data_IF_070166853140
#
_entry.id   IF_070166853140
#
_cell.length_a   1.000
_cell.length_b   1.000
_cell.length_c   1.000
_cell.angle_alpha   90.00
_cell.angle_beta   90.00
_cell.angle_gamma   90.00
#
_symmetry.space_group_name_H-M   'P 1'
#
loop_
_entity.id
_entity.type
_entity.pdbx_description
1 polymer ?
#
# COMPACT_ATOMS: atom_id res chain seq x y z
N UNK A 1 -5.86 17.53 9.80
CA UNK A 1 -6.41 16.00 10.08
C UNK A 1 -5.18 14.68 9.88
N UNK A 2 -5.45 14.16 11.09
CA UNK A 2 -4.49 12.60 11.32
C UNK A 2 -5.08 11.93 11.00
N UNK A 3 -4.07 10.69 10.29
CA UNK A 3 -4.59 9.30 10.11
C UNK A 3 -5.36 8.72 11.58
N UNK A 4 -6.05 7.98 11.78
CA UNK A 4 -7.33 7.38 13.16
C UNK A 4 -5.59 6.57 13.91
N UNK A 5 -6.14 6.12 15.05
CA UNK A 5 -5.45 5.10 15.09
C UNK A 5 -5.77 3.89 14.60
N UNK A 6 -7.19 3.60 14.42
CA UNK A 6 -7.55 2.31 13.91
C UNK A 6 -6.16 2.34 12.43
N UNK A 7 -6.25 3.56 11.53
CA UNK A 7 -5.98 3.02 10.41
C UNK A 7 -4.32 2.91 10.61
N UNK A 8 -3.61 3.51 11.96
CA UNK A 8 -2.32 3.31 12.24
C UNK A 8 -2.19 1.55 12.43
N UNK A 9 -3.15 1.05 13.45
CA UNK A 9 -3.03 -0.59 13.81
C UNK A 9 -2.87 -1.16 12.62
N UNK A 10 -4.01 -0.68 11.73
CA UNK A 10 -3.81 -1.74 10.59
C UNK A 10 -3.11 -1.87 9.58
N UNK A 11 -2.11 -0.51 9.21
CA UNK A 11 -0.92 -0.02 8.90
C UNK A 11 0.13 -0.99 9.21
N UNK A 12 0.30 -1.03 10.74
CA UNK A 12 1.09 -1.69 11.60
C UNK A 12 0.93 -3.60 11.41
N UNK A 13 0.11 -3.69 11.19
CA UNK A 13 -0.46 -5.32 10.57
C UNK A 13 -0.11 -5.64 9.00
N UNK A 14 -0.36 -4.58 8.61
CA UNK A 14 0.36 -4.90 6.98
C UNK A 14 1.66 -4.80 6.81
N UNK A 15 2.52 -3.85 7.92
CA UNK A 15 3.71 -3.92 7.30
C UNK A 15 4.45 -5.33 8.15
N UNK A 16 4.03 -5.55 9.49
CA UNK A 16 4.58 -7.23 9.27
C UNK A 16 4.31 -8.02 8.87
N UNK A 17 3.01 -8.26 7.92
CA UNK A 17 2.98 -9.20 6.93
C UNK A 17 3.76 -9.06 5.91
N UNK A 18 3.96 -8.18 5.66
CA UNK A 18 4.75 -8.24 4.49
C UNK A 18 6.41 -8.09 4.96
N UNK A 19 6.48 -7.97 5.97
CA UNK A 19 7.90 -8.03 6.41
C UNK A 19 8.06 -9.32 6.68
N UNK A 20 7.30 -10.60 7.09
CA UNK A 20 7.57 -12.16 6.96
C UNK A 20 7.33 -12.33 6.03
N UNK A 21 7.01 -11.97 4.38
CA UNK A 21 7.14 -12.46 3.13
C UNK A 21 8.15 -11.90 2.59
N UNK A 22 9.24 -10.94 3.27
CA UNK A 22 10.45 -10.32 2.50
C UNK A 22 10.31 -9.34 1.67
N UNK A 23 8.59 -9.06 2.02
CA UNK A 23 8.49 -7.20 1.52
C UNK A 23 10.04 -6.51 1.70
N UNK A 24 9.74 -5.24 1.21
CA UNK A 24 10.66 -4.28 1.45
C UNK A 24 10.67 -2.97 1.21
N UNK A 25 11.42 -2.16 1.82
CA UNK A 25 11.16 -0.54 1.91
C UNK A 25 9.29 -0.41 1.87
N UNK A 26 9.35 -0.57 3.36
CA UNK A 26 7.95 -0.49 3.36
C UNK A 26 7.75 1.15 3.62
N UNK A 27 6.70 1.71 3.18
CA UNK A 27 5.81 2.90 3.52
C UNK A 27 4.73 2.92 4.06
N UNK A 28 4.47 4.06 4.81
CA UNK A 28 3.15 4.35 5.27
C UNK A 28 3.00 6.03 5.13
N UNK A 29 1.99 6.17 4.34
CA UNK A 29 1.59 7.48 4.02
C UNK A 29 0.46 7.99 4.63
N UNK A 30 0.43 8.85 5.30
CA UNK A 30 -0.54 9.86 5.57
C UNK A 30 -1.28 10.63 4.77
N UNK A 31 -2.19 10.13 4.02
CA UNK A 31 -3.18 10.79 3.20
C UNK A 31 -4.41 11.61 3.41
N UNK A 32 -4.79 11.38 4.75
CA UNK A 32 -5.90 11.64 5.03
C UNK A 32 -6.55 13.30 4.96
N UNK A 33 -5.72 13.87 4.69
CA UNK A 33 -5.69 15.54 4.24
C UNK A 33 -6.14 15.51 3.09
N UNK A 34 -6.03 14.26 2.60
CA UNK A 34 -5.74 14.63 0.56
C UNK A 34 -7.32 13.91 0.25
N UNK A 35 -7.90 12.51 1.07
CA UNK A 35 -8.68 12.07 0.94
C UNK A 35 -9.45 11.61 1.63
N UNK A 36 -10.82 11.64 1.37
CA UNK A 36 -11.85 12.11 2.17
C UNK A 36 -12.30 10.56 2.73
N UNK A 37 -11.74 9.16 2.72
CA UNK A 37 -12.19 8.02 3.20
C UNK A 37 -11.13 7.09 3.79
N UNK A 38 -10.00 7.73 2.77
CA UNK A 38 -8.71 6.90 2.91
C UNK A 38 -7.76 7.72 4.01
N UNK A 39 -7.40 6.90 5.24
CA UNK A 39 -6.08 7.39 6.10
C UNK A 39 -4.78 7.37 5.48
N UNK A 40 -4.89 6.05 5.33
CA UNK A 40 -3.00 5.58 4.98
C UNK A 40 -3.19 5.15 3.89
N UNK A 41 -2.23 5.24 2.96
CA UNK A 41 -1.19 4.71 1.93
C UNK A 41 -0.39 4.09 2.52
N UNK A 42 -0.02 2.28 2.14
CA UNK A 42 1.21 1.39 3.04
C UNK A 42 1.66 0.85 1.34
N UNK A 43 2.57 0.97 0.93
CA UNK A 43 3.42 1.29 -0.10
C UNK A 43 4.59 0.03 0.52
N UNK A 44 4.53 -1.23 -0.56
CA UNK A 44 5.36 -2.59 0.05
C UNK A 44 5.72 -2.74 -1.65
N UNK A 45 7.49 -2.88 -1.49
CA UNK A 45 7.94 -3.81 -2.50
C UNK A 45 8.71 -4.76 -2.45
N UNK A 46 8.34 -5.69 -3.41
CA UNK A 46 8.69 -6.81 -3.78
C UNK A 46 9.83 -7.00 -4.93
N UNK A 47 10.20 -8.06 -4.89
CA UNK A 47 11.35 -8.67 -5.62
C UNK A 47 11.14 -8.85 -7.02
N UNK A 48 9.82 -9.70 -7.15
CA UNK A 48 9.61 -10.51 -8.32
C UNK A 48 8.31 -10.52 -8.26
N UNK A 49 7.67 -10.89 -9.21
CA UNK A 49 6.30 -11.33 -8.92
C UNK A 49 5.22 -12.43 -8.40
N UNK A 50 6.29 -13.62 -8.17
CA UNK A 50 5.98 -14.24 -7.13
C UNK A 50 5.70 -14.10 -5.73
N UNK A 51 7.06 -13.09 -5.55
CA UNK A 51 7.03 -12.05 -3.90
C UNK A 51 5.61 -11.61 -3.73
N UNK A 52 4.79 -10.66 -4.70
CA UNK A 52 4.37 -10.08 -4.76
C UNK A 52 2.81 -10.43 -4.21
N UNK A 53 2.89 -11.55 -5.23
CA UNK A 53 1.59 -12.70 -4.55
C UNK A 53 2.15 -12.92 -3.31
N UNK A 54 3.10 -13.44 -2.56
CA UNK A 54 3.40 -14.08 -1.35
C UNK A 54 3.05 -12.64 -0.39
N UNK A 55 3.16 -11.78 -0.86
CA UNK A 55 3.12 -10.44 -0.11
C UNK A 55 1.61 -9.84 0.35
N UNK A 56 1.09 -10.19 -1.70
CA UNK A 56 -0.39 -9.80 -1.20
C UNK A 56 -1.39 -10.64 -0.32
N UNK A 57 -1.14 -11.87 -0.10
CA UNK A 57 -1.90 -12.97 0.20
C UNK A 57 -1.70 -13.17 1.76
N UNK A 58 -0.38 -12.72 2.07
CA UNK A 58 -0.11 -12.70 3.51
C UNK A 58 -1.18 -11.21 4.11
N UNK A 59 -0.54 -10.34 3.64
CA UNK A 59 -1.10 -9.09 3.99
C UNK A 59 -3.12 -9.17 3.61
N UNK A 60 -3.25 -10.34 2.73
CA UNK A 60 -4.84 -9.96 3.21
C UNK A 60 -5.25 -11.16 4.19
N UNK A 61 -4.49 -12.16 4.30
CA UNK A 61 -4.67 -13.33 5.59
C UNK A 61 -4.66 -12.20 6.49
N UNK A 62 -3.81 -11.35 7.37
CA UNK A 62 -3.64 -10.80 8.50
C UNK A 62 -4.74 -9.71 8.53
N UNK A 63 -5.06 -9.09 7.33
CA UNK A 63 -5.93 -7.89 7.40
C UNK A 63 -7.67 -8.79 7.77
N UNK A 64 -7.90 -9.81 7.09
CA UNK A 64 -8.55 -10.88 7.74
C UNK A 64 -8.80 -11.10 8.77
N UNK A 65 -7.93 -11.82 9.43
CA UNK A 65 -7.92 -11.85 10.65
C UNK A 65 -8.07 -11.08 11.76
N UNK A 66 -7.88 -9.30 11.28
CA UNK A 66 -8.17 -8.25 12.08
C UNK A 66 -9.41 -7.96 11.66
N UNK A 67 -9.99 -8.84 11.14
CA UNK A 67 -11.48 -8.29 10.67
C UNK A 67 -11.77 -7.13 9.97
N UNK A 68 -10.51 -6.79 9.27
CA UNK A 68 -10.77 -5.94 8.31
C UNK A 68 -10.92 -6.20 6.94
N UNK A 69 -12.26 -6.26 6.25
CA UNK A 69 -12.78 -6.85 4.86
C UNK A 69 -11.91 -5.67 3.95
N UNK A 70 -11.36 -6.54 2.81
CA UNK A 70 -10.79 -5.86 1.44
C UNK A 70 -12.44 -5.43 0.93
N UNK A 71 -12.38 -4.31 0.17
CA UNK A 71 -13.40 -3.68 -0.26
C UNK A 71 -13.11 -4.28 -2.20
N UNK A 72 -12.09 -3.83 -1.94
CA UNK A 72 -11.62 -3.77 -3.71
C UNK A 72 -10.01 -4.36 -3.95
N UNK A 73 -9.61 -5.03 -4.84
CA UNK A 73 -8.32 -5.74 -5.28
C UNK A 73 -8.74 -5.57 -6.67
N UNK A 74 -7.40 -4.81 -7.08
CA UNK A 74 -6.58 -4.76 -8.38
C UNK A 74 -5.81 -5.10 -8.68
N UNK A 75 -4.87 -5.09 -10.19
CA UNK A 75 -3.49 -5.48 -10.97
C UNK A 75 -3.27 -6.98 -10.47
N UNK A 76 -4.18 -8.03 -10.16
CA UNK A 76 -3.29 -8.79 -9.33
C UNK A 76 -2.99 -10.25 -10.55
N UNK A 77 -3.96 -9.73 -11.85
CA UNK A 77 -3.09 -10.86 -12.50
C UNK A 77 -1.92 -10.66 -13.11
N UNK A 78 -1.68 -9.69 -13.18
CA UNK A 78 -0.15 -9.16 -13.47
C UNK A 78 0.78 -9.55 -12.01
N UNK A 79 0.90 -9.18 -11.30
CA UNK A 79 1.45 -9.09 -9.59
C UNK A 79 2.64 -8.28 -9.98
N UNK A 80 2.19 -7.00 -10.97
CA UNK A 80 3.33 -6.04 -10.70
C UNK A 80 3.08 -5.24 -10.16
N UNK A 81 1.59 -4.49 -9.64
CA UNK A 81 1.12 -3.54 -8.97
C UNK A 81 0.13 -3.49 -8.59
N UNK A 82 -0.41 -4.23 -7.54
CA UNK A 82 -1.26 -4.72 -6.80
C UNK A 82 -1.89 -3.83 -5.69
N UNK A 83 -3.25 -3.74 -6.33
CA UNK A 83 -4.30 -2.58 -5.33
C UNK A 83 -5.19 -3.35 -4.40
N UNK A 84 -4.88 -3.10 -2.63
CA UNK A 84 -5.67 -3.67 -1.94
C UNK A 84 -6.40 -2.58 -1.10
N UNK A 85 -7.61 -2.58 -1.16
CA UNK A 85 -8.49 -1.23 -0.73
C UNK A 85 -9.18 -1.89 0.17
N UNK A 86 -8.76 -1.36 1.51
CA UNK A 86 -9.30 -1.87 2.93
C UNK A 86 -10.13 -0.48 3.46
N UNK A 87 -10.62 0.13 2.57
CA UNK A 87 -11.35 1.68 2.64
C UNK A 87 -10.84 2.70 3.70
N UNK A 88 -10.14 2.10 5.33
CA UNK A 88 -9.18 3.27 5.85
C UNK A 88 -7.70 3.11 5.24
N UNK A 89 -7.24 1.98 5.01
CA UNK A 89 -6.61 1.96 4.58
C UNK A 89 -6.44 1.31 2.85
N UNK A 90 -4.84 2.54 2.36
CA UNK A 90 -5.28 1.41 0.78
C UNK A 90 -3.62 0.60 1.09
N UNK A 91 -3.63 -0.62 0.30
CA UNK A 91 -2.06 -1.11 0.23
C UNK A 91 -1.57 -1.17 -0.74
N UNK A 92 -0.59 -0.96 -1.51
CA UNK A 92 -0.01 -0.98 -2.82
C UNK A 92 1.21 -1.98 -2.34
N UNK A 93 1.06 -3.19 -3.58
CA UNK A 93 2.10 -3.72 -3.45
C UNK A 93 2.59 -4.28 -4.53
N UNK A 94 4.22 -3.40 -4.74
CA UNK A 94 5.46 -3.47 -6.14
C UNK A 94 5.69 -4.16 -6.64
N UNK A 95 6.16 -4.59 -7.94
CA UNK A 95 7.62 -4.83 -8.03
C UNK A 95 8.60 -3.79 -8.18
N UNK A 96 9.68 -4.13 -7.61
CA UNK A 96 10.82 -2.85 -7.16
C UNK A 96 10.81 -2.34 -8.57
N UNK A 97 10.67 -2.69 -9.85
CA UNK A 97 10.84 -1.89 -11.35
C UNK A 97 9.37 -0.72 -10.66
N UNK A 98 8.34 -1.07 -10.83
CA UNK A 98 7.26 -0.36 -10.40
C UNK A 98 7.64 0.54 -9.75
N UNK A 99 8.36 0.31 -8.34
CA UNK A 99 7.98 1.25 -7.13
C UNK A 99 8.69 2.51 -7.51
N UNK A 100 10.00 2.55 -8.32
CA UNK A 100 10.57 3.20 -8.96
C UNK A 100 9.91 4.53 -8.89
N UNK A 101 9.08 4.55 -9.92
CA UNK A 101 7.95 5.74 -10.63
C UNK A 101 7.13 5.65 -9.69
N UNK A 102 6.49 5.34 -9.03
CA UNK A 102 5.45 5.68 -7.97
C UNK A 102 6.26 6.20 -6.98
N UNK A 103 7.41 6.11 -6.63
CA UNK A 103 7.82 6.86 -5.44
C UNK A 103 8.06 8.41 -5.81
N UNK A 104 8.95 8.23 -7.30
CA UNK A 104 8.63 9.63 -8.03
C UNK A 104 7.13 10.37 -7.46
N UNK A 105 5.85 9.95 -8.20
CA UNK A 105 4.53 10.93 -8.21
C UNK A 105 4.85 10.79 -6.82
N UNK A 106 4.50 10.10 -5.58
CA UNK A 106 4.39 10.25 -4.63
C UNK A 106 4.74 11.21 -4.22
N UNK A 107 6.49 11.45 -4.09
CA UNK A 107 7.17 12.51 -3.84
C UNK A 107 6.23 13.91 -4.52
N UNK A 108 5.74 14.18 -5.54
CA UNK A 108 5.68 15.31 -6.31
C UNK A 108 4.00 15.69 -5.66
N UNK A 109 3.57 14.60 -5.76
CA UNK A 109 2.31 14.44 -5.15
C UNK A 109 2.09 15.20 -3.77
N UNK A 110 2.88 14.78 -3.16
CA UNK A 110 2.81 15.28 -1.46
C UNK A 110 3.29 16.37 -1.20
N UNK A 111 3.74 17.04 -2.23
CA UNK A 111 4.49 18.63 -2.52
C UNK A 111 3.45 19.51 -3.21
N UNK A 112 2.72 18.96 -3.42
CA UNK A 112 1.24 19.80 -4.39
C UNK A 112 2.77 20.34 -5.78
N UNK A 113 3.71 19.50 -5.83
CA UNK A 113 4.43 20.03 -7.13
C UNK A 113 3.70 19.68 -8.32
N UNK A 114 2.13 19.92 -8.05
CA UNK A 114 1.13 19.91 -9.16
C UNK A 114 1.89 19.91 -10.88
N UNK A 115 2.44 20.45 -11.16
CA UNK A 115 2.88 20.51 -12.14
C UNK A 115 4.27 19.58 -12.42
N UNK A 116 4.04 18.59 -11.84
CA UNK A 116 5.24 17.75 -12.05
C UNK A 116 4.16 16.38 -12.66
N UNK A 117 4.51 15.76 -13.74
CA UNK A 117 3.83 14.53 -14.01
C UNK A 117 4.37 13.32 -13.41
N UNK A 118 2.94 12.62 -13.29
CA UNK A 118 3.06 11.25 -12.60
C UNK A 118 3.07 9.75 -13.57
N UNK A 119 4.21 10.06 -13.93
CA UNK A 119 4.14 8.92 -15.52
C UNK A 119 4.08 7.46 -14.95
#
# INVERSE_FOLDING_TARGET
MSATEYAIELARVVAYAALDKKGFDIVALDVSEHLAITDIFVVISAANERQVSAVVDAVDKAMHEHKAHRARREGERENRWVLLDYIDIVVHVQHQEERELYSLCLLYTSDAADDTPCV
#
